data_IF_706182360304
#
_entry.id   IF_706182360304
#
_cell.length_a   1.000
_cell.length_b   1.000
_cell.length_c   1.000
_cell.angle_alpha   90.00
_cell.angle_beta   90.00
_cell.angle_gamma   90.00
#
_symmetry.space_group_name_H-M   'P 1'
#
loop_
_entity.id
_entity.type
_entity.pdbx_description
1 polymer ?
#
# COMPACT_ATOMS: atom_id res chain seq x y z
N UNK A 1 -1.27 -13.40 10.47
CA UNK A 1 -2.21 -13.25 9.70
C UNK A 1 -1.90 -13.18 8.20
N UNK A 2 -2.92 -14.32 7.64
CA UNK A 2 -2.80 -14.21 5.95
C UNK A 2 -3.57 -12.91 5.81
N UNK A 3 -2.84 -12.23 4.73
CA UNK A 3 -3.74 -10.86 3.90
C UNK A 3 -4.31 -11.89 3.14
N UNK A 4 -6.04 -11.30 2.79
CA UNK A 4 -6.65 -12.07 1.61
C UNK A 4 -6.22 -11.82 0.44
N UNK A 5 -6.04 -13.17 -0.77
CA UNK A 5 -5.28 -12.83 -1.93
C UNK A 5 -5.79 -11.74 -2.52
N UNK A 6 -4.87 -11.21 -3.09
CA UNK A 6 -4.85 -10.40 -4.04
C UNK A 6 -5.99 -9.85 -4.70
N UNK A 7 -6.33 -9.10 -4.27
CA UNK A 7 -8.03 -8.34 -4.89
C UNK A 7 -6.76 -7.88 -6.31
N UNK A 8 -7.39 -8.17 -7.71
CA UNK A 8 -6.69 -7.77 -9.02
C UNK A 8 -6.70 -6.37 -9.08
N UNK A 9 -7.58 -5.66 -8.42
CA UNK A 9 -7.48 -4.02 -8.47
C UNK A 9 -7.84 -3.67 -6.64
N UNK A 10 -6.92 -2.57 -6.30
CA UNK A 10 -7.17 -1.81 -4.83
C UNK A 10 -8.55 -1.08 -5.50
N UNK A 11 -9.48 -1.06 -4.75
CA UNK A 11 -10.86 0.21 -4.98
C UNK A 11 -9.93 1.30 -4.66
N UNK A 12 -10.38 2.32 -5.68
CA UNK A 12 -10.32 3.68 -5.48
C UNK A 12 -9.98 4.32 -4.17
N UNK A 13 -11.57 4.53 -3.96
CA UNK A 13 -11.98 4.32 -2.65
C UNK A 13 -11.19 4.79 -1.64
N UNK A 14 -10.53 2.90 -1.51
CA UNK A 14 -9.40 2.39 -0.21
C UNK A 14 -8.30 3.00 -0.75
N UNK A 15 -7.26 2.94 -1.80
CA UNK A 15 -6.70 3.55 -1.71
C UNK A 15 -6.15 5.21 -1.45
N UNK A 16 -7.41 5.74 -1.83
CA UNK A 16 -7.64 7.42 -1.55
C UNK A 16 -7.45 7.59 0.05
N UNK A 17 -8.51 6.75 1.14
CA UNK A 17 -8.31 6.49 2.36
C UNK A 17 -6.99 6.06 2.85
N UNK A 18 -6.32 4.71 2.29
CA UNK A 18 -5.18 4.96 2.73
C UNK A 18 -3.84 5.93 2.46
N UNK A 19 -3.77 6.56 1.35
CA UNK A 19 -2.83 7.50 1.48
C UNK A 19 -3.21 8.70 1.93
N UNK A 20 -4.41 9.08 2.43
CA UNK A 20 -4.86 10.26 3.57
C UNK A 20 -4.06 9.56 4.76
N UNK A 21 -4.56 8.76 4.66
CA UNK A 21 -3.85 8.39 6.60
C UNK A 21 -2.03 7.85 6.39
N UNK A 22 -1.80 8.25 5.49
CA UNK A 22 -0.40 7.91 5.08
C UNK A 22 -0.34 6.63 5.13
N UNK A 23 -0.85 5.31 4.62
CA UNK A 23 -0.22 3.74 4.62
C UNK A 23 -0.29 3.68 2.76
N UNK A 24 0.65 3.22 2.59
CA UNK A 24 0.84 2.61 1.11
C UNK A 24 0.96 1.22 0.75
N UNK A 25 -0.13 0.67 -0.15
CA UNK A 25 0.07 -0.69 -0.89
C UNK A 25 1.42 -0.65 -1.53
N UNK A 26 2.03 -1.84 -1.28
CA UNK A 26 3.64 -2.48 -1.89
C UNK A 26 3.62 -3.72 -1.53
N UNK A 27 4.21 -4.52 -2.50
CA UNK A 27 4.54 -5.20 -3.13
C UNK A 27 6.14 -5.83 -3.07
N UNK A 28 6.76 -6.83 -3.02
CA UNK A 28 8.33 -7.41 -2.74
C UNK A 28 9.00 -7.52 -4.56
N UNK A 29 8.17 -7.40 -5.43
CA UNK A 29 8.35 -7.70 -7.09
C UNK A 29 7.02 -6.40 -7.25
N UNK A 30 7.36 -6.54 -9.03
CA UNK A 30 6.48 -5.76 -9.90
C UNK A 30 5.16 -6.68 -10.06
N UNK A 31 5.60 -7.69 -10.30
CA UNK A 31 4.89 -9.22 -10.67
C UNK A 31 4.59 -10.18 -9.60
N UNK A 32 4.45 -9.80 -8.61
CA UNK A 32 3.94 -10.36 -6.99
C UNK A 32 2.53 -10.12 -7.03
N UNK A 33 1.80 -11.29 -6.77
CA UNK A 33 0.39 -10.79 -6.94
C UNK A 33 0.05 -10.37 -5.56
N UNK A 34 0.73 -10.85 -4.40
CA UNK A 34 0.22 -10.32 -3.40
C UNK A 34 0.47 -8.67 -2.97
N UNK A 35 -0.34 -8.24 -2.48
CA UNK A 35 0.17 -6.76 -2.08
C UNK A 35 -0.03 -6.41 -0.46
N UNK A 36 0.64 -6.08 0.32
CA UNK A 36 0.72 -5.95 1.28
C UNK A 36 0.87 -4.03 1.98
N UNK A 37 0.59 -3.45 3.19
CA UNK A 37 0.28 -2.32 3.19
C UNK A 37 1.28 -1.85 4.50
N UNK A 38 1.99 -0.96 4.02
CA UNK A 38 2.76 -0.27 4.95
C UNK A 38 2.40 1.15 5.78
N UNK A 39 2.55 1.11 6.69
CA UNK A 39 2.64 2.16 7.86
C UNK A 39 3.96 2.84 8.31
N UNK A 40 4.86 3.84 7.56
CA UNK A 40 6.38 3.70 8.09
C UNK A 40 6.68 4.85 9.04
N UNK A 41 7.24 4.29 10.28
CA UNK A 41 7.21 4.95 11.42
C UNK A 41 7.87 6.51 11.15
N UNK A 42 8.91 6.39 10.24
CA UNK A 42 9.67 7.25 9.60
C UNK A 42 9.27 7.86 8.07
N UNK A 43 9.29 8.52 7.75
CA UNK A 43 8.92 8.89 6.28
C UNK A 43 10.58 9.72 5.41
N UNK A 44 10.81 9.38 4.77
CA UNK A 44 11.46 9.83 3.84
C UNK A 44 10.49 10.90 3.07
N UNK A 45 10.80 12.26 2.76
CA UNK A 45 10.42 13.31 2.62
C UNK A 45 11.50 13.93 1.71
N UNK A 46 10.84 14.13 0.17
CA UNK A 46 12.30 15.13 -0.43
C UNK A 46 11.86 16.70 -0.88
N UNK A 47 11.77 17.37 0.07
CA UNK A 47 11.21 18.83 -0.41
C UNK A 47 11.55 19.31 -1.51
N UNK A 48 10.62 19.93 -1.84
CA UNK A 48 10.35 20.82 -3.78
C UNK A 48 11.14 22.33 -3.38
#
# INVERSE_FOLDING_TARGET
MHAPRAVDLIEPDLLMLAYRTGIFPMADSRDDPEIFWVEPRLRAILPL
#
